data_IF_882407000603
#
_entry.id   IF_882407000603
#
_cell.length_a   1.000
_cell.length_b   1.000
_cell.length_c   1.000
_cell.angle_alpha   90.00
_cell.angle_beta   90.00
_cell.angle_gamma   90.00
#
_symmetry.space_group_name_H-M   'P 1'
#
loop_
_entity.id
_entity.type
_entity.pdbx_description
1 polymer ?
#
# COMPACT_ATOMS: atom_id res chain seq x y z
N UNK A 1 -12.76 3.55 1.50
CA UNK A 1 -12.13 2.89 1.22
C UNK A 1 -11.04 3.55 1.03
N UNK A 2 -9.81 3.01 1.69
CA UNK A 2 -8.67 3.44 2.07
C UNK A 2 -7.60 3.07 1.57
N UNK A 3 -6.85 4.04 0.73
CA UNK A 3 -5.41 3.38 -0.18
C UNK A 3 -4.34 3.25 0.72
N UNK A 4 -3.95 1.58 0.05
CA UNK A 4 -2.51 1.08 0.86
C UNK A 4 -1.36 1.36 -0.69
N UNK A 5 -0.83 2.32 -0.77
CA UNK A 5 0.63 2.63 -1.64
C UNK A 5 2.04 2.42 -0.61
N UNK A 6 2.65 1.50 -1.83
CA UNK A 6 4.47 1.61 -1.76
C UNK A 6 4.98 2.39 -2.18
N UNK A 7 6.00 2.95 -1.85
CA UNK A 7 6.94 4.23 -2.50
C UNK A 7 7.55 3.59 -3.83
N UNK A 8 7.27 2.03 -3.82
CA UNK A 8 7.92 1.79 -5.35
C UNK A 8 6.74 1.39 -6.76
N UNK A 9 5.28 2.33 -6.58
CA UNK A 9 4.53 2.52 -7.31
C UNK A 9 5.13 3.48 -8.06
N UNK A 10 4.39 3.69 -9.51
CA UNK A 10 4.69 4.70 -10.07
C UNK A 10 3.83 6.04 -10.21
N UNK A 11 3.23 6.05 -9.10
CA UNK A 11 2.70 7.58 -8.74
C UNK A 11 3.39 8.46 -7.75
N UNK A 12 3.88 7.65 -6.88
CA UNK A 12 4.77 8.82 -5.88
C UNK A 12 5.85 8.95 -5.51
N UNK A 13 6.52 8.50 -6.68
CA UNK A 13 8.35 8.42 -7.09
C UNK A 13 9.06 9.34 -7.98
N UNK A 14 7.87 9.45 -8.81
CA UNK A 14 8.42 10.49 -9.95
C UNK A 14 7.39 11.49 -9.91
N UNK A 15 7.80 12.57 -9.47
CA UNK A 15 7.75 13.74 -9.61
C UNK A 15 7.06 14.93 -10.50
N UNK A 16 5.91 14.86 -10.76
CA UNK A 16 5.20 15.18 -11.33
C UNK A 16 3.34 14.92 -11.71
N UNK A 17 3.06 13.95 -11.44
CA UNK A 17 1.73 13.30 -11.51
C UNK A 17 0.72 13.27 -10.02
N UNK A 18 0.04 14.22 -10.61
CA UNK A 18 -1.21 14.28 -9.27
C UNK A 18 -2.34 13.24 -9.05
N UNK A 19 -2.38 12.05 -9.80
CA UNK A 19 -2.88 10.57 -10.44
C UNK A 19 -2.45 9.93 -9.58
N UNK A 20 -2.33 9.20 -8.57
CA UNK A 20 -2.16 7.93 -8.32
C UNK A 20 -3.25 6.80 -8.94
N UNK A 21 -2.31 5.58 -8.70
CA UNK A 21 -3.58 4.46 -9.41
C UNK A 21 -4.89 4.48 -8.19
N UNK A 22 -4.62 4.45 -6.81
CA UNK A 22 -5.39 4.55 -5.99
C UNK A 22 -6.82 6.19 -5.83
N UNK A 23 -5.98 7.12 -6.34
CA UNK A 23 -6.78 8.16 -7.06
C UNK A 23 -7.94 8.01 -7.88
N UNK A 24 -7.31 7.08 -8.73
CA UNK A 24 -7.71 6.63 -10.21
C UNK A 24 -8.80 5.47 -10.04
N UNK A 25 -8.87 4.47 -9.19
CA UNK A 25 -9.35 3.62 -8.35
C UNK A 25 -10.57 4.35 -7.87
N UNK A 26 -10.65 6.16 -7.04
CA UNK A 26 -11.90 6.65 -6.48
C UNK A 26 -11.89 6.39 -4.64
N UNK A 27 -10.11 6.32 -4.21
CA UNK A 27 -9.63 6.26 -3.18
C UNK A 27 -10.32 7.42 -2.59
N UNK A 28 -10.88 7.49 -0.85
CA UNK A 28 -11.52 8.67 -0.25
C UNK A 28 -10.34 9.26 0.84
N UNK A 29 -9.36 8.44 0.94
CA UNK A 29 -8.54 8.46 2.24
C UNK A 29 -7.48 7.65 1.73
N UNK A 30 -6.05 8.07 2.34
CA UNK A 30 -4.35 7.43 2.18
C UNK A 30 -4.58 7.29 3.59
N UNK A 31 -4.01 5.52 3.91
CA UNK A 31 -3.46 5.31 5.20
C UNK A 31 -2.32 6.02 5.01
N UNK A 32 -2.48 6.73 6.95
CA UNK A 32 -1.19 7.16 7.39
C UNK A 32 -0.45 6.01 8.07
N UNK A 33 0.13 5.27 7.41
CA UNK A 33 0.70 4.15 7.22
C UNK A 33 1.80 4.05 8.52
N UNK A 34 2.60 5.37 8.16
CA UNK A 34 3.57 5.27 9.40
C UNK A 34 3.05 5.76 10.74
N UNK A 35 1.44 6.02 11.12
CA UNK A 35 1.03 6.09 12.57
C UNK A 35 1.21 4.48 13.07
N UNK A 36 1.24 3.33 12.17
CA UNK A 36 0.77 1.97 12.47
C UNK A 36 2.07 1.32 12.35
N UNK A 37 3.09 1.66 11.79
CA UNK A 37 4.58 0.94 11.99
C UNK A 37 5.18 0.49 13.27
N UNK A 38 5.48 -0.86 12.43
CA UNK A 38 6.41 -1.69 13.87
C UNK A 38 7.40 -2.08 13.18
N UNK A 39 7.95 -2.70 14.19
CA UNK A 39 9.26 -3.53 14.10
C UNK A 39 10.11 -2.63 13.47
N UNK A 40 11.20 -3.28 11.63
CA UNK A 40 11.70 -3.19 11.16
C UNK A 40 11.15 -2.11 10.40
N UNK A 41 9.87 -1.69 9.69
CA UNK A 41 9.06 -0.66 9.23
C UNK A 41 9.16 0.18 9.96
N UNK A 42 8.85 -0.04 11.12
CA UNK A 42 9.21 1.72 11.81
C UNK A 42 10.76 1.74 11.84
N UNK A 43 11.45 1.13 12.22
CA UNK A 43 13.45 1.30 12.30
C UNK A 43 13.61 2.35 10.95
N UNK A 44 12.79 1.86 9.84
CA UNK A 44 13.07 2.51 8.68
C UNK A 44 12.36 3.60 8.41
N UNK A 45 11.71 4.48 8.75
CA UNK A 45 10.99 5.77 8.81
C UNK A 45 11.84 6.55 9.66
N UNK A 46 12.17 5.63 10.53
CA UNK A 46 13.47 6.74 11.78
C UNK A 46 14.33 7.19 10.70
N UNK A 47 15.35 6.08 10.29
CA UNK A 47 16.37 6.17 9.34
C UNK A 47 15.76 7.12 8.10
N UNK A 48 14.97 6.80 7.40
CA UNK A 48 14.53 7.58 6.70
C UNK A 48 13.58 8.41 6.61
N UNK A 49 13.80 9.32 7.45
CA UNK A 49 12.81 10.27 7.82
C UNK A 49 11.81 11.31 6.96
N UNK A 50 12.66 11.24 5.63
CA UNK A 50 12.08 11.98 4.46
C UNK A 50 10.54 11.30 3.92
N UNK A 51 10.91 10.10 3.92
CA UNK A 51 9.66 8.79 4.10
C UNK A 51 7.92 9.59 4.65
N UNK A 52 7.39 10.08 3.93
CA UNK A 52 5.77 10.20 4.18
C UNK A 52 5.09 9.50 4.64
N UNK A 53 3.54 9.45 3.71
CA UNK A 53 2.86 8.78 4.67
C UNK A 53 3.11 7.32 3.99
N UNK A 54 3.70 7.03 2.79
CA UNK A 54 3.52 5.51 2.60
C UNK A 54 4.55 4.61 2.53
N UNK A 55 4.24 3.19 2.40
CA UNK A 55 4.79 1.95 2.96
C UNK A 55 6.44 2.21 2.25
N UNK A 56 7.53 2.33 2.98
CA UNK A 56 9.21 2.22 2.47
C UNK A 56 8.85 1.34 1.28
N UNK A 57 9.77 1.01 0.62
CA UNK A 57 10.35 0.19 -0.49
C UNK A 57 11.40 -0.92 0.22
N UNK A 58 11.09 -1.31 1.53
CA UNK A 58 11.94 -2.31 1.87
C UNK A 58 12.19 -3.76 1.67
N UNK A 59 11.32 -4.08 0.57
CA UNK A 59 11.26 -5.74 0.57
C UNK A 59 10.44 -6.17 1.51
N UNK A 60 9.78 -7.39 1.22
CA UNK A 60 8.84 -8.46 1.41
C UNK A 60 9.57 -9.78 2.57
N UNK A 61 11.03 -9.84 2.94
CA UNK A 61 11.86 -10.73 3.11
C UNK A 61 11.44 -10.78 4.77
N UNK A 62 11.74 -11.67 5.20
CA UNK A 62 11.81 -12.55 6.58
C UNK A 62 10.53 -11.76 7.29
N UNK A 63 10.99 -11.27 8.62
CA UNK A 63 9.80 -10.63 9.52
C UNK A 63 8.76 -9.19 9.00
N UNK A 64 9.44 -9.23 7.75
CA UNK A 64 8.63 -7.92 7.35
C UNK A 64 7.29 -7.76 6.80
N UNK A 65 6.87 -9.11 6.43
CA UNK A 65 5.32 -9.87 6.01
C UNK A 65 4.36 -10.00 7.10
N UNK A 66 4.87 -10.90 8.27
CA UNK A 66 4.15 -10.27 9.80
C UNK A 66 3.94 -9.26 10.08
N UNK A 67 4.70 -8.09 9.85
CA UNK A 67 4.87 -6.52 10.34
C UNK A 67 4.15 -5.63 9.66
N UNK A 68 3.92 -6.44 8.10
CA UNK A 68 2.92 -5.73 7.54
C UNK A 68 1.45 -6.07 7.73
N UNK A 69 1.45 -7.29 7.84
CA UNK A 69 -0.04 -8.03 8.41
C UNK A 69 -0.62 -7.24 9.56
N UNK A 70 0.15 -7.01 10.72
CA UNK A 70 0.13 -6.66 11.74
C UNK A 70 -0.18 -5.16 11.38
N UNK A 71 0.59 -4.35 10.89
CA UNK A 71 -0.09 -3.03 10.58
C UNK A 71 -1.36 -2.70 9.37
N UNK A 72 -1.29 -3.33 8.76
CA UNK A 72 -2.71 -3.54 8.01
C UNK A 72 -3.77 -3.75 9.12
N UNK A 73 -4.05 -4.85 9.89
CA UNK A 73 -4.75 -5.18 10.70
C UNK A 73 -4.97 -4.22 11.99
N UNK A 74 -3.85 -3.17 12.29
CA UNK A 74 -4.36 -2.16 13.27
C UNK A 74 -5.44 -1.07 12.50
N UNK A 75 -4.68 -0.80 11.30
CA UNK A 75 -5.30 0.43 11.02
C UNK A 75 -7.23 0.03 11.08
N UNK A 76 -7.68 0.78 11.44
CA UNK A 76 -9.36 0.81 11.18
C UNK A 76 -9.67 1.33 9.63
N UNK A 77 -10.00 0.50 8.79
CA UNK A 77 -11.25 1.02 7.77
C UNK A 77 -12.40 -0.49 7.51
N UNK A 78 -13.08 0.11 6.92
CA UNK A 78 -14.33 -1.22 6.06
C UNK A 78 -13.77 -1.73 5.04
N UNK A 79 -13.08 -1.15 4.17
CA UNK A 79 -11.89 -1.62 3.24
C UNK A 79 -11.20 -1.11 2.46
N UNK A 80 -9.75 -1.50 2.02
CA UNK A 80 -8.57 -0.82 1.38
C UNK A 80 -8.61 -1.08 0.03
N UNK A 81 -8.05 -0.09 -0.95
CA UNK A 81 -7.27 -0.34 -1.97
C UNK A 81 -5.66 -0.99 -1.70
N UNK A 82 -5.78 -1.40 -2.46
CA UNK A 82 -3.87 -2.41 -2.90
C UNK A 82 -3.65 -1.50 -4.15
N UNK A 83 -2.85 -0.85 -4.60
CA UNK A 83 -2.27 0.14 -5.63
C UNK A 83 -0.41 -0.27 -5.33
N UNK A 84 -0.50 -1.82 -4.91
CA UNK A 84 1.43 -1.77 -5.19
C UNK A 84 1.26 -2.84 -6.56
N UNK A 85 2.32 -2.71 -7.54
CA UNK A 85 3.11 -3.22 -8.16
C UNK A 85 3.24 -4.96 -7.54
N UNK A 86 3.73 -5.91 -6.34
CA UNK A 86 3.79 -7.01 -6.14
C UNK A 86 2.11 -6.86 -5.33
N UNK A 87 1.72 -8.21 -6.07
CA UNK A 87 0.91 -9.17 -5.00
C UNK A 87 0.62 -9.07 -3.71
N UNK A 88 0.41 -8.62 -2.98
CA UNK A 88 -0.13 -8.84 -1.75
C UNK A 88 -0.90 -10.06 -0.99
N UNK A 89 -1.57 -10.35 -1.96
CA UNK A 89 -2.06 -11.88 -1.69
C UNK A 89 -1.15 -13.03 -1.68
N UNK A 90 -0.40 -12.56 -2.49
CA UNK A 90 0.87 -14.44 -2.80
C UNK A 90 1.75 -14.25 -1.59
N UNK A 91 2.01 -13.23 -0.66
CA UNK A 91 3.07 -13.20 0.09
C UNK A 91 2.32 -12.80 2.11
N UNK A 92 0.98 -12.42 1.59
CA UNK A 92 0.36 -12.52 2.83
C UNK A 92 -1.31 -12.49 3.09
N UNK A 93 -1.77 -12.81 4.34
CA UNK A 93 -2.74 -13.29 4.38
C UNK A 93 -3.38 -12.31 5.37
N UNK A 94 -4.53 -11.39 4.35
CA UNK A 94 -5.52 -9.85 4.87
C UNK A 94 -6.87 -10.65 5.35
N UNK A 95 -6.99 -10.23 6.61
CA UNK A 95 -8.53 -10.92 7.03
C UNK A 95 -9.49 -9.72 6.79
N UNK A 96 -9.25 -8.50 6.58
CA UNK A 96 -9.84 -7.41 6.78
C UNK A 96 -10.03 -7.20 5.31
N UNK A 97 -11.30 -6.70 4.67
CA UNK A 97 -11.82 -6.77 3.09
C UNK A 97 -11.07 -5.93 2.35
N UNK A 98 -10.39 -6.20 1.25
CA UNK A 98 -9.11 -5.83 0.23
C UNK A 98 -9.37 -5.57 -1.31
N UNK A 99 -9.35 -4.57 -1.84
CA UNK A 99 -9.18 -4.75 -3.55
C UNK A 99 -8.29 -4.24 -3.88
N UNK A 100 -7.80 -5.14 -5.05
CA UNK A 100 -6.34 -4.48 -5.88
C UNK A 100 -6.56 -3.81 -6.38
N UNK A 101 -6.03 -2.83 -7.01
CA UNK A 101 -5.70 -2.07 -8.26
C UNK A 101 -4.50 -2.45 -8.81
N UNK A 102 -4.77 -3.21 -10.13
CA UNK A 102 -4.03 -3.13 -11.08
C UNK A 102 -3.72 -2.07 -12.12
N UNK A 103 -2.19 -1.45 -12.33
CA UNK A 103 -2.11 -0.42 -13.40
C UNK A 103 -1.45 -0.75 -14.39
N UNK A 104 -1.96 -0.61 -15.39
CA UNK A 104 -1.25 -1.10 -16.46
C UNK A 104 -0.83 0.38 -17.45
N UNK A 105 0.42 0.64 -16.90
CA UNK A 105 1.41 1.98 -17.51
C UNK A 105 0.96 1.89 -19.58
N UNK A 106 1.21 0.58 -19.72
CA UNK A 106 0.67 0.23 -21.08
C UNK A 106 -0.17 0.31 -21.86
N UNK A 107 -1.62 0.12 -20.89
CA UNK A 107 -2.53 0.95 -21.80
C UNK A 107 -3.44 2.26 -21.03
N UNK A 108 -2.74 2.92 -20.39
CA UNK A 108 -3.22 4.13 -19.63
C UNK A 108 -4.77 3.81 -18.85
N UNK A 109 -4.31 2.44 -18.50
CA UNK A 109 -5.95 1.84 -17.56
C UNK A 109 -5.86 1.13 -16.46
N UNK A 110 -6.83 0.95 -15.53
CA UNK A 110 -6.76 0.43 -14.37
C UNK A 110 -7.64 -0.61 -14.19
N UNK A 111 -7.39 -1.63 -13.60
CA UNK A 111 -8.38 -2.77 -13.34
C UNK A 111 -8.45 -3.07 -11.66
N UNK A 112 -9.52 -3.31 -11.40
CA UNK A 112 -10.05 -3.97 -9.98
C UNK A 112 -10.40 -5.03 -9.59
N UNK A 113 -9.35 -6.06 -9.05
CA UNK A 113 -9.96 -7.13 -8.39
C UNK A 113 -10.18 -7.13 -6.84
N UNK A 114 -11.82 -6.88 -7.22
CA UNK A 114 -11.97 -7.02 -5.95
C UNK A 114 -12.44 -8.22 -5.44
N UNK A 115 -11.74 -8.67 -3.89
CA UNK A 115 -11.88 -9.37 -3.16
C UNK A 115 -13.44 -9.57 -2.23
N UNK A 116 -13.79 -10.55 -2.07
CA UNK A 116 -14.90 -10.68 -0.86
C UNK A 116 -14.01 -11.42 0.00
N UNK A 117 -13.70 -10.87 1.00
CA UNK A 117 -13.34 -12.11 2.38
C UNK A 117 -15.13 -12.60 3.23
#
# INVERSE_FOLDING_TARGET
>A
MLAYENVGGPALTHGGRKCSCSDAAGAREFVAFRAYAVGTIQQTFIQYSHIGRVQPATGYGGSKVGELEEIINRIPFDAALIATLVDLDRISTMTQPTCRVACHPEVQGISLIVRKT
#
